data_IF_019071111921
#
_entry.id   IF_019071111921
#
_cell.length_a   1.000
_cell.length_b   1.000
_cell.length_c   1.000
_cell.angle_alpha   90.00
_cell.angle_beta   90.00
_cell.angle_gamma   90.00
#
_symmetry.space_group_name_H-M   'P 1'
#
loop_
_entity.id
_entity.type
_entity.pdbx_description
1 polymer ?
#
# COMPACT_ATOMS: atom_id res chain seq x y z
N UNK A 1 16.55 -7.79 22.05
CA UNK A 1 16.24 -6.49 21.16
C UNK A 1 15.26 -7.84 19.99
N UNK A 2 13.64 -7.72 20.10
CA UNK A 2 13.68 -8.53 19.32
C UNK A 2 13.42 -7.37 18.26
N UNK A 3 13.56 -7.01 17.12
CA UNK A 3 13.51 -6.39 15.75
C UNK A 3 11.94 -5.99 15.87
N UNK A 4 11.28 -5.01 15.55
CA UNK A 4 10.24 -4.47 15.47
C UNK A 4 9.95 -5.09 14.12
N UNK A 5 8.86 -6.01 13.82
CA UNK A 5 8.45 -6.30 12.58
C UNK A 5 7.67 -5.71 11.91
N UNK A 6 7.87 -5.89 10.24
CA UNK A 6 7.06 -5.07 9.47
C UNK A 6 5.52 -5.51 9.66
N UNK A 7 4.60 -4.83 9.99
CA UNK A 7 2.79 -4.84 9.86
C UNK A 7 2.52 -4.87 8.53
N UNK A 8 2.04 -5.38 7.41
CA UNK A 8 1.06 -5.96 6.65
C UNK A 8 0.33 -6.48 6.57
N UNK A 9 -0.89 -5.26 6.26
CA UNK A 9 -2.27 -5.45 5.94
C UNK A 9 -2.49 -5.97 4.37
N UNK A 10 -3.53 -6.89 3.79
CA UNK A 10 -3.15 -7.58 2.58
C UNK A 10 -4.84 -7.47 2.15
N UNK A 11 -4.97 -6.97 0.64
CA UNK A 11 -6.24 -6.07 -0.05
C UNK A 11 -6.42 -7.58 -1.02
N UNK A 12 -7.24 -7.95 -1.21
CA UNK A 12 -7.30 -8.91 -2.13
C UNK A 12 -8.41 -10.16 -2.41
N UNK A 13 -8.76 -10.81 -3.15
CA UNK A 13 -9.19 -12.06 -2.91
C UNK A 13 -8.71 -13.12 -1.89
N UNK A 14 -9.39 -14.14 -1.76
CA UNK A 14 -9.13 -15.06 -0.59
C UNK A 14 -8.36 -15.47 -0.30
N UNK A 15 -8.20 -16.14 -1.89
CA UNK A 15 -7.20 -17.15 -1.74
C UNK A 15 -6.01 -16.52 -2.48
N UNK A 16 -5.49 -15.43 -2.92
CA UNK A 16 -4.75 -14.67 -3.26
C UNK A 16 -4.17 -13.96 -1.56
N UNK A 17 -4.67 -13.35 -1.17
CA UNK A 17 -4.35 -12.93 0.06
C UNK A 17 -3.92 -13.75 1.19
N UNK A 18 -4.02 -15.09 1.01
CA UNK A 18 -3.86 -16.79 1.96
C UNK A 18 -2.80 -16.88 1.39
N UNK A 19 -2.33 -16.62 -0.37
CA UNK A 19 -0.84 -17.44 -0.92
C UNK A 19 -0.01 -16.39 -0.67
N UNK A 20 -0.40 -14.63 -0.54
CA UNK A 20 0.78 -14.26 -0.14
C UNK A 20 0.93 -13.85 1.27
N UNK A 21 0.20 -14.46 2.33
CA UNK A 21 0.30 -14.04 3.63
C UNK A 21 1.27 -15.51 3.95
N UNK A 22 1.24 -16.56 3.11
CA UNK A 22 2.10 -17.98 3.09
C UNK A 22 3.65 -17.63 3.42
N UNK A 23 3.55 -16.51 1.79
CA UNK A 23 4.80 -16.24 0.79
C UNK A 23 6.09 -15.12 2.34
N UNK A 24 5.23 -14.06 2.76
CA UNK A 24 5.03 -13.33 3.48
C UNK A 24 5.51 -13.87 4.74
N UNK A 25 4.80 -15.13 5.63
CA UNK A 25 4.81 -15.44 6.99
C UNK A 25 6.27 -16.24 6.65
N UNK A 26 7.18 -16.84 5.98
CA UNK A 26 8.49 -17.55 5.70
C UNK A 26 9.53 -16.26 5.86
N UNK A 27 8.94 -15.03 6.00
CA UNK A 27 10.09 -13.90 6.15
C UNK A 27 10.19 -13.50 7.99
N UNK A 28 10.98 -13.61 8.53
CA UNK A 28 11.03 -13.37 9.88
C UNK A 28 10.69 -11.62 10.69
N UNK A 29 10.77 -10.96 9.58
CA UNK A 29 11.09 -9.43 9.61
C UNK A 29 9.31 -8.96 9.42
N UNK A 30 8.49 -9.76 8.61
CA UNK A 30 7.39 -9.31 8.28
C UNK A 30 6.05 -10.01 9.20
N UNK A 31 5.13 -9.38 9.46
CA UNK A 31 3.99 -9.83 10.21
C UNK A 31 2.71 -9.30 9.10
N UNK A 32 1.54 -10.35 8.77
CA UNK A 32 0.62 -10.14 8.56
C UNK A 32 -0.52 -9.79 9.10
N UNK A 33 -1.03 -8.77 9.73
CA UNK A 33 -1.86 -8.19 10.65
C UNK A 33 -3.70 -7.72 10.41
N UNK A 34 -3.68 -8.59 9.18
CA UNK A 34 -4.94 -8.45 9.05
C UNK A 34 -5.05 -8.46 7.56
N UNK A 35 -6.40 -9.36 6.88
CA UNK A 35 -6.46 -8.99 5.48
C UNK A 35 -8.10 -8.63 5.40
N UNK A 36 -8.29 -8.16 4.14
CA UNK A 36 -9.61 -7.77 3.50
C UNK A 36 -9.93 -8.14 1.98
N UNK A 37 -11.36 -8.06 1.88
CA UNK A 37 -11.57 -8.69 0.29
C UNK A 37 -11.86 -7.47 -0.96
N UNK A 38 -11.83 -6.15 -0.22
CA UNK A 38 -11.87 -4.97 -0.87
C UNK A 38 -11.03 -3.65 -0.07
N UNK A 39 -10.42 -2.47 -1.13
CA UNK A 39 -10.36 -1.44 -0.29
C UNK A 39 -11.00 -0.29 0.27
N UNK A 40 -12.11 -0.56 0.14
CA UNK A 40 -13.32 -0.53 1.38
C UNK A 40 -13.83 -1.07 2.37
N UNK A 41 -13.38 -2.25 2.59
CA UNK A 41 -13.08 -3.19 3.89
C UNK A 41 -12.22 -2.85 4.41
N UNK A 42 -11.41 -2.66 3.87
CA UNK A 42 -9.50 -2.83 4.60
C UNK A 42 -10.10 -1.28 5.69
N UNK A 43 -10.70 -0.35 4.99
CA UNK A 43 -10.62 1.14 6.13
C UNK A 43 -10.65 0.73 7.02
N UNK A 44 -11.57 0.36 7.81
CA UNK A 44 -11.97 0.37 8.98
C UNK A 44 -10.98 -0.89 9.72
N UNK A 45 -10.76 -1.87 8.91
CA UNK A 45 -9.82 -3.11 10.08
C UNK A 45 -8.58 -2.32 9.90
N UNK A 46 -7.89 -1.73 8.75
CA UNK A 46 -6.48 -1.20 9.20
C UNK A 46 -6.83 -0.18 10.27
N UNK A 47 -7.38 0.74 10.52
CA UNK A 47 -7.54 1.38 11.23
C UNK A 47 -7.27 1.02 12.95
N UNK A 48 -7.64 -0.49 13.20
CA UNK A 48 -7.69 -1.41 14.06
C UNK A 48 -6.26 -2.04 14.24
N UNK A 49 -5.82 -2.12 13.15
CA UNK A 49 -4.38 -3.20 13.18
C UNK A 49 -3.25 -2.04 13.11
N UNK A 50 -3.51 -0.81 12.68
CA UNK A 50 -2.35 0.09 12.38
C UNK A 50 -0.99 -0.72 11.86
N UNK A 51 -1.19 -1.13 10.54
CA UNK A 51 -0.20 -1.77 9.75
C UNK A 51 0.79 -0.48 9.12
N UNK A 52 1.71 -1.02 9.06
CA UNK A 52 3.22 0.34 8.57
C UNK A 52 2.82 -0.24 6.98
N UNK A 53 2.23 -1.00 6.33
CA UNK A 53 2.42 -1.12 4.77
C UNK A 53 0.83 -1.79 4.61
N UNK A 54 0.21 -1.58 3.45
CA UNK A 54 -1.06 -2.05 2.88
C UNK A 54 -0.70 -2.55 1.62
N UNK A 55 -0.66 -3.79 1.11
CA UNK A 55 -0.55 -4.43 0.14
C UNK A 55 -2.09 -4.54 -0.58
N UNK A 56 -2.47 -3.99 -1.79
CA UNK A 56 -3.27 -4.07 -2.63
C UNK A 56 -2.92 -5.58 -3.59
N UNK A 57 -3.88 -6.39 -4.15
CA UNK A 57 -3.47 -7.27 -4.82
C UNK A 57 -4.73 -7.71 -5.53
N UNK A 58 -4.22 -7.36 -6.73
CA UNK A 58 -5.15 -7.30 -7.93
C UNK A 58 -5.09 -8.97 -8.57
N UNK A 59 -6.42 -9.70 -9.24
CA UNK A 59 -6.25 -10.67 -10.09
C UNK A 59 -7.31 -10.22 -11.26
N UNK A 60 -8.04 -9.15 -11.47
CA UNK A 60 -8.97 -8.92 -12.36
C UNK A 60 -8.38 -8.16 -13.22
N UNK A 61 -8.64 -8.99 -14.44
CA UNK A 61 -8.43 -8.08 -15.92
C UNK A 61 -9.20 -7.04 -16.35
N UNK A 62 -10.55 -7.21 -15.49
CA UNK A 62 -11.69 -6.03 -16.01
C UNK A 62 -12.09 -4.79 -15.12
N UNK A 63 -11.40 -4.78 -13.72
CA UNK A 63 -11.38 -3.49 -12.89
C UNK A 63 -10.52 -2.94 -12.65
N UNK A 64 -10.27 -2.42 -12.59
CA UNK A 64 -9.27 -1.36 -12.04
C UNK A 64 -9.46 -1.60 -10.51
N UNK A 65 -9.03 -1.55 -9.63
CA UNK A 65 -9.15 -2.13 -8.33
C UNK A 65 -8.95 -0.36 -8.17
N UNK A 66 -10.19 0.00 -7.49
CA UNK A 66 -10.38 1.20 -6.84
C UNK A 66 -9.85 1.68 -5.32
N UNK A 67 -8.29 2.58 -5.61
CA UNK A 67 -7.46 2.62 -4.17
C UNK A 67 -8.13 4.02 -3.52
N UNK A 68 -9.16 4.47 -4.55
CA UNK A 68 -9.19 5.81 -3.66
C UNK A 68 -9.93 5.86 -2.58
N UNK A 69 -10.62 5.14 -1.40
CA UNK A 69 -11.07 4.72 0.01
C UNK A 69 -9.58 4.48 0.36
N UNK A 70 -8.46 3.63 0.04
CA UNK A 70 -7.74 3.94 1.10
C UNK A 70 -6.40 5.51 0.45
N UNK A 71 -6.14 5.72 -0.09
CA UNK A 71 -5.81 7.16 -0.19
C UNK A 71 -6.49 8.25 0.64
N UNK A 72 -7.56 8.23 0.31
CA UNK A 72 -8.43 9.39 0.96
C UNK A 72 -8.22 9.36 2.56
N UNK A 73 -8.11 8.04 2.87
CA UNK A 73 -8.46 7.45 4.67
C UNK A 73 -7.77 7.77 5.14
N UNK A 74 -6.40 7.01 4.22
CA UNK A 74 -5.01 6.40 5.07
C UNK A 74 -3.80 7.06 4.57
N UNK A 75 -3.71 8.34 4.25
CA UNK A 75 -2.79 8.88 3.10
C UNK A 75 -1.59 8.72 3.71
N UNK A 76 -1.34 8.46 5.11
CA UNK A 76 -0.22 7.70 5.21
C UNK A 76 0.53 6.71 5.62
N UNK A 77 -0.04 5.97 5.14
CA UNK A 77 -0.11 4.70 5.11
C UNK A 77 0.74 4.53 3.61
N UNK A 78 1.61 3.66 2.92
CA UNK A 78 2.26 3.04 1.86
C UNK A 78 1.17 2.43 1.32
N UNK A 79 1.29 2.65 0.09
CA UNK A 79 0.23 1.58 -0.59
C UNK A 79 1.15 0.60 -1.93
N UNK A 80 1.11 -0.95 -1.80
CA UNK A 80 1.71 -1.63 -2.62
C UNK A 80 0.63 -2.33 -3.36
N UNK A 81 0.77 -1.27 -4.45
CA UNK A 81 -0.64 -2.12 -5.32
C UNK A 81 0.29 -3.04 -6.71
N UNK A 82 0.06 -4.63 -6.70
CA UNK A 82 0.47 -5.38 -7.23
C UNK A 82 -0.52 -5.96 -8.38
N UNK A 83 -0.75 -5.69 -9.52
CA UNK A 83 -1.67 -6.28 -10.33
C UNK A 83 -0.55 -7.88 -10.77
N UNK A 84 -1.31 -8.47 -11.29
CA UNK A 84 -0.90 -10.06 -11.11
C UNK A 84 -0.55 -10.36 -12.70
N UNK A 85 -1.34 -9.54 -13.53
CA UNK A 85 -1.42 -9.41 -15.15
C UNK A 85 -0.39 -8.54 -15.51
N UNK A 86 0.80 -7.54 -14.45
CA UNK A 86 1.49 -6.51 -15.05
C UNK A 86 3.01 -7.11 -14.47
N UNK A 87 3.96 -7.24 -15.34
CA UNK A 87 5.52 -6.77 -14.68
C UNK A 87 5.84 -6.03 -13.99
N UNK A 88 5.19 -5.15 -13.40
CA UNK A 88 5.97 -4.38 -12.20
C UNK A 88 4.73 -4.10 -11.00
N UNK A 89 5.12 -3.49 -10.25
CA UNK A 89 4.42 -3.46 -9.10
C UNK A 89 4.35 -1.67 -8.37
N UNK A 90 3.12 -1.10 -8.01
CA UNK A 90 3.18 0.07 -8.13
C UNK A 90 3.29 0.49 -6.56
N UNK A 91 4.20 1.78 -5.98
CA UNK A 91 4.45 1.49 -4.95
C UNK A 91 3.82 3.00 -4.60
N UNK A 92 2.94 3.50 -3.96
CA UNK A 92 2.55 4.52 -3.76
C UNK A 92 2.79 5.07 -2.09
N UNK A 93 3.18 6.20 -2.46
CA UNK A 93 3.46 7.00 -0.95
C UNK A 93 3.22 8.52 -0.92
N UNK A 94 2.08 9.31 0.14
CA UNK A 94 2.31 10.21 0.59
C UNK A 94 3.06 11.45 1.54
N UNK A 95 3.46 12.43 1.13
CA UNK A 95 3.90 13.16 1.86
C UNK A 95 3.35 14.35 2.20
N UNK A 96 3.21 15.10 3.17
CA UNK A 96 2.39 16.43 3.50
C UNK A 96 3.57 17.33 3.23
N UNK A 97 3.16 18.67 1.93
CA UNK A 97 3.49 19.30 1.66
C UNK A 97 2.81 20.54 1.82
N UNK A 98 3.40 21.59 2.65
CA UNK A 98 2.96 22.70 2.74
C UNK A 98 2.34 23.75 2.19
N UNK A 99 1.27 24.51 1.80
CA UNK A 99 0.57 24.82 0.89
C UNK A 99 0.88 25.72 0.75
N UNK A 100 2.59 26.48 0.92
CA UNK A 100 2.64 27.46 0.47
C UNK A 100 3.51 27.56 -0.90
N UNK A 101 3.37 28.54 -1.68
CA UNK A 101 3.64 28.86 -3.47
C UNK A 101 5.02 27.53 -3.55
N UNK A 102 6.13 28.30 -2.60
CA UNK A 102 7.70 27.73 -2.55
C UNK A 102 7.54 26.27 -2.66
N UNK A 103 6.73 25.85 -1.34
CA UNK A 103 7.05 24.68 -0.87
C UNK A 103 6.39 23.65 -1.97
N UNK A 104 4.71 23.93 -2.83
CA UNK A 104 4.04 23.48 -4.02
C UNK A 104 5.42 23.56 -5.18
N UNK A 105 6.19 24.42 -5.20
CA UNK A 105 7.05 24.56 -6.70
C UNK A 105 8.16 23.71 -6.12
N UNK A 106 8.75 23.58 -4.68
CA UNK A 106 9.71 22.73 -4.40
C UNK A 106 9.31 21.60 -4.62
N UNK A 107 8.36 21.07 -4.03
CA UNK A 107 7.65 19.72 -4.37
C UNK A 107 7.57 19.50 -5.85
N UNK A 108 7.28 20.12 -6.84
CA UNK A 108 7.41 19.85 -8.40
C UNK A 108 8.58 19.54 -8.94
N UNK A 109 9.63 19.79 -8.45
CA UNK A 109 10.90 20.24 -8.94
C UNK A 109 11.22 19.08 -8.59
N UNK A 110 11.53 18.71 -7.52
CA UNK A 110 11.48 17.58 -6.48
C UNK A 110 10.91 15.92 -7.88
N UNK A 111 9.78 15.92 -7.67
CA UNK A 111 9.33 14.93 -8.55
C UNK A 111 9.59 14.83 -9.92
N UNK A 112 10.20 16.09 -10.55
CA UNK A 112 10.25 16.08 -12.12
C UNK A 112 12.20 15.48 -12.11
N UNK A 113 13.00 15.60 -11.18
CA UNK A 113 14.38 15.44 -11.22
C UNK A 113 14.56 13.65 -10.53
N UNK A 114 13.22 13.54 -9.89
CA UNK A 114 13.65 12.02 -10.12
C UNK A 114 13.20 10.95 -11.08
N UNK A 115 12.17 11.34 -11.71
CA UNK A 115 12.33 10.28 -12.96
C UNK A 115 13.47 10.02 -14.44
N UNK A 116 14.86 11.18 -13.64
CA UNK A 116 15.72 11.12 -14.68
C UNK A 116 16.98 9.76 -14.81
N UNK A 117 16.72 8.90 -13.51
CA UNK A 117 18.05 8.05 -13.40
C UNK A 117 17.48 6.56 -13.58
#
# INVERSE_FOLDING_TARGET
>A
MEAEKCRIFLVGHTLFTESLGQILADTESIQVVGTAVSPTQAVTAVSQTAPHIIIVANISEQTQTNLQPLLALLPAIPIIHADLNQDYVQIITSRRVSARRTDLLEAIEELSTRTGN
#
